data_IF_073087361088
#
_entry.id   IF_073087361088
#
_cell.length_a   1.000
_cell.length_b   1.000
_cell.length_c   1.000
_cell.angle_alpha   90.00
_cell.angle_beta   90.00
_cell.angle_gamma   90.00
#
_symmetry.space_group_name_H-M   'P 1'
#
loop_
_entity.id
_entity.type
_entity.pdbx_description
1 polymer ?
#
# COMPACT_ATOMS: atom_id res chain seq x y z
N UNK A 1 -19.35 12.93 -23.00
CA UNK A 1 -19.47 13.03 -21.54
C UNK A 1 -18.44 14.90 -21.87
N UNK A 2 -19.27 15.73 -21.00
CA UNK A 2 -18.78 17.01 -20.78
C UNK A 2 -17.39 16.75 -19.71
N UNK A 3 -16.69 17.25 -19.98
CA UNK A 3 -15.21 16.93 -19.16
C UNK A 3 -15.39 18.12 -17.90
N UNK A 4 -15.87 17.18 -17.30
CA UNK A 4 -15.90 17.76 -15.61
C UNK A 4 -14.56 18.37 -15.19
N UNK A 5 -14.74 19.68 -14.98
CA UNK A 5 -13.90 21.09 -14.71
C UNK A 5 -13.57 20.70 -12.98
N UNK A 6 -11.83 19.84 -12.64
CA UNK A 6 -12.03 19.84 -11.20
C UNK A 6 -11.17 20.64 -10.59
N UNK A 7 -12.38 21.12 -9.39
CA UNK A 7 -11.67 22.71 -8.72
C UNK A 7 -10.86 21.77 -7.76
N UNK A 8 -9.06 21.89 -8.03
CA UNK A 8 -8.27 21.63 -7.72
C UNK A 8 -8.25 22.24 -6.45
N UNK A 9 -8.34 23.40 -6.24
CA UNK A 9 -8.33 24.33 -4.81
C UNK A 9 -9.51 23.62 -3.59
N UNK A 10 -10.22 22.91 -4.18
CA UNK A 10 -11.57 22.03 -3.21
C UNK A 10 -11.18 20.71 -2.73
N UNK A 11 -10.56 20.09 -3.92
CA UNK A 11 -9.91 19.02 -3.57
C UNK A 11 -8.74 18.81 -2.79
N UNK A 12 -7.90 19.82 -2.99
CA UNK A 12 -7.34 19.52 -1.63
C UNK A 12 -7.18 19.97 -0.49
N UNK A 13 -7.96 21.15 -0.55
CA UNK A 13 -9.23 21.30 1.02
C UNK A 13 -9.56 19.83 1.61
N UNK A 14 -10.31 19.62 0.91
CA UNK A 14 -11.00 18.20 0.90
C UNK A 14 -10.26 17.12 1.63
N UNK A 15 -8.87 17.11 1.00
CA UNK A 15 -7.91 15.71 1.46
C UNK A 15 -7.17 16.01 2.48
N UNK A 16 -6.94 17.57 3.17
CA UNK A 16 -6.34 17.98 3.87
C UNK A 16 -7.45 17.94 5.11
N UNK A 17 -8.27 18.11 5.09
CA UNK A 17 -9.99 18.16 5.90
C UNK A 17 -9.98 16.53 6.46
N UNK A 18 -9.99 15.93 5.11
CA UNK A 18 -9.87 14.13 5.50
C UNK A 18 -8.60 13.70 6.74
N UNK A 19 -7.47 13.87 6.07
CA UNK A 19 -6.23 14.07 7.13
C UNK A 19 -6.47 14.17 8.46
N UNK A 20 -6.62 15.80 8.77
CA UNK A 20 -6.96 16.40 10.06
C UNK A 20 -8.43 15.47 10.87
N UNK A 21 -9.30 15.12 9.80
CA UNK A 21 -10.25 13.83 10.91
C UNK A 21 -9.71 12.67 11.53
N UNK A 22 -8.81 11.76 11.04
CA UNK A 22 -7.85 10.92 10.66
C UNK A 22 -7.38 11.27 12.38
N UNK A 23 -7.05 12.28 12.70
CA UNK A 23 -6.75 12.76 14.49
C UNK A 23 -7.36 12.42 15.50
N UNK A 24 -9.08 12.53 15.38
CA UNK A 24 -10.13 12.23 15.81
C UNK A 24 -10.24 11.27 16.51
N UNK A 25 -9.69 9.99 15.26
CA UNK A 25 -9.53 8.25 15.03
C UNK A 25 -8.78 8.12 16.34
N UNK A 26 -7.51 8.85 16.24
CA UNK A 26 -6.66 8.41 16.75
C UNK A 26 -6.87 8.87 18.94
N UNK A 27 -7.61 10.14 18.92
CA UNK A 27 -8.11 10.58 20.11
C UNK A 27 -9.71 10.12 20.39
N UNK A 28 -10.11 9.08 20.15
CA UNK A 28 -11.46 8.69 20.31
C UNK A 28 -10.74 7.91 21.86
N UNK A 29 -11.78 8.38 22.58
CA UNK A 29 -11.28 8.27 24.13
C UNK A 29 -12.20 6.44 24.34
N UNK A 30 -13.04 6.23 23.06
CA UNK A 30 -13.14 4.92 23.66
C UNK A 30 -12.39 3.93 22.93
N UNK A 31 -11.59 4.16 22.22
CA UNK A 31 -10.78 3.49 21.75
C UNK A 31 -9.50 3.38 22.95
N UNK A 32 -9.05 1.78 23.35
CA UNK A 32 -7.92 1.86 24.52
C UNK A 32 -6.41 2.61 23.81
N UNK A 33 -5.77 2.55 25.28
CA UNK A 33 -4.28 3.00 25.34
C UNK A 33 -4.34 4.36 25.86
N UNK A 34 -3.45 4.71 26.55
CA UNK A 34 -2.13 5.60 27.39
C UNK A 34 -2.05 6.82 26.06
N UNK A 35 -1.57 7.98 26.75
CA UNK A 35 -0.87 9.24 26.05
C UNK A 35 0.07 8.67 25.22
N UNK A 36 0.93 7.93 25.61
CA UNK A 36 2.06 7.57 24.63
C UNK A 36 1.53 6.76 23.61
N UNK A 37 0.07 5.77 23.30
CA UNK A 37 -0.27 5.30 22.53
C UNK A 37 -0.71 6.22 21.34
N UNK A 38 -1.26 7.25 22.27
CA UNK A 38 -1.77 8.24 21.09
C UNK A 38 -0.89 9.08 20.10
N UNK A 39 0.39 9.07 20.79
CA UNK A 39 1.52 9.77 20.21
C UNK A 39 2.04 8.56 19.27
N UNK A 40 1.92 7.03 19.15
CA UNK A 40 2.47 6.20 18.37
C UNK A 40 1.35 6.33 17.21
N UNK A 41 0.04 6.55 17.73
CA UNK A 41 -1.10 6.71 16.72
C UNK A 41 -1.01 7.83 15.55
N UNK A 42 -0.51 9.15 16.17
CA UNK A 42 0.25 10.28 14.88
C UNK A 42 0.88 9.75 13.86
N UNK A 43 2.04 9.19 14.54
CA UNK A 43 2.69 8.27 13.89
C UNK A 43 2.21 7.25 13.00
N UNK A 44 1.28 6.97 13.38
CA UNK A 44 0.76 5.44 12.16
C UNK A 44 -0.11 6.33 11.16
N UNK A 45 -0.39 7.75 11.38
CA UNK A 45 -1.47 8.18 10.36
C UNK A 45 -0.41 8.72 9.73
N UNK A 46 0.66 9.01 10.41
CA UNK A 46 1.58 9.91 9.16
C UNK A 46 2.55 8.61 7.97
N UNK A 47 2.59 7.61 8.58
CA UNK A 47 3.31 6.66 7.58
C UNK A 47 1.68 5.97 7.08
N UNK A 48 0.92 5.96 7.73
CA UNK A 48 -0.35 5.52 6.90
C UNK A 48 -0.16 6.28 5.60
N UNK A 49 -0.05 7.99 5.42
CA UNK A 49 0.09 8.65 4.64
C UNK A 49 0.69 8.67 3.46
N UNK A 50 2.13 8.31 4.08
CA UNK A 50 3.50 7.86 3.57
C UNK A 50 3.26 7.11 2.52
N UNK A 51 2.74 5.57 2.72
CA UNK A 51 2.64 4.86 2.03
C UNK A 51 1.28 4.66 1.44
N UNK A 52 0.04 5.89 1.35
CA UNK A 52 -0.49 6.11 0.30
C UNK A 52 -0.48 7.26 -0.64
N UNK A 53 0.94 7.80 -0.55
CA UNK A 53 1.14 8.64 -1.12
C UNK A 53 2.20 8.07 -2.26
N UNK A 54 3.07 6.83 -1.75
CA UNK A 54 4.23 5.87 -2.57
C UNK A 54 3.35 4.93 -3.40
N UNK A 55 2.45 4.10 -2.40
CA UNK A 55 1.42 3.35 -3.87
C UNK A 55 0.84 3.85 -4.27
N UNK A 56 -0.08 4.80 -4.22
CA UNK A 56 -1.55 5.66 -4.68
C UNK A 56 -0.78 6.82 -5.35
N UNK A 57 -0.17 7.92 -5.52
CA UNK A 57 0.26 8.74 -6.29
C UNK A 57 1.40 8.60 -7.18
N UNK A 58 2.40 8.05 -6.56
CA UNK A 58 3.59 7.99 -6.96
C UNK A 58 3.44 6.77 -8.14
N UNK A 59 3.40 5.37 -7.23
CA UNK A 59 3.56 4.16 -7.93
C UNK A 59 2.26 3.66 -8.63
N UNK A 60 1.10 4.60 -8.47
CA UNK A 60 -0.13 4.21 -8.14
C UNK A 60 -0.49 4.46 -10.00
N UNK A 61 -0.31 4.45 -11.32
CA UNK A 61 -0.54 4.22 -12.26
C UNK A 61 -0.17 2.94 -12.97
N UNK A 62 -1.14 2.30 -13.49
CA UNK A 62 -1.63 1.11 -13.74
C UNK A 62 -0.73 0.95 -15.43
N UNK A 63 -0.78 2.07 -16.29
CA UNK A 63 -0.07 1.67 -17.68
C UNK A 63 1.55 1.74 -17.70
N UNK A 64 2.09 2.09 -15.94
CA UNK A 64 3.05 2.04 -15.73
C UNK A 64 3.66 1.95 -14.71
N UNK A 65 3.52 0.60 -15.04
CA UNK A 65 3.35 -0.14 -13.08
C UNK A 65 5.35 -0.29 -12.39
N UNK A 66 4.99 -0.11 -11.57
CA UNK A 66 6.41 0.13 -10.59
C UNK A 66 6.28 -0.87 -9.15
N UNK A 67 7.15 -1.68 -8.90
CA UNK A 67 7.14 -2.05 -7.20
C UNK A 67 7.73 -1.07 -6.26
N UNK A 68 6.75 -0.16 -5.73
CA UNK A 68 6.70 1.15 -5.08
C UNK A 68 7.31 -0.06 -3.65
N UNK A 69 8.57 0.98 -2.91
CA UNK A 69 8.67 0.71 -1.82
C UNK A 69 7.99 1.31 -1.04
N UNK A 70 7.42 0.48 0.63
CA UNK A 70 6.59 0.84 1.51
C UNK A 70 7.67 0.60 2.77
N UNK A 71 8.88 1.20 2.73
CA UNK A 71 8.94 1.39 4.59
C UNK A 71 9.21 2.56 5.32
N UNK A 72 9.18 1.95 6.50
CA UNK A 72 8.93 1.28 7.00
C UNK A 72 7.06 1.10 6.55
N UNK A 73 6.61 -0.24 6.45
CA UNK A 73 5.65 -1.12 6.29
C UNK A 73 4.68 -1.45 7.39
N UNK A 74 4.24 -0.31 8.43
CA UNK A 74 3.42 -0.81 9.52
C UNK A 74 2.04 -0.40 9.39
N UNK A 75 1.27 -1.64 9.65
CA UNK A 75 -0.02 -1.58 8.88
C UNK A 75 -0.86 -2.66 10.47
N UNK A 76 0.25 -3.17 11.51
CA UNK A 76 -0.42 -3.75 12.44
C UNK A 76 -0.99 -5.58 12.87
N UNK A 77 -0.15 -5.72 10.87
CA UNK A 77 0.10 -7.23 10.46
C UNK A 77 1.07 -7.29 9.95
N UNK A 78 2.12 -6.59 9.93
CA UNK A 78 3.39 -6.36 9.30
C UNK A 78 4.46 -7.22 10.10
N UNK A 79 4.92 -7.95 8.91
CA UNK A 79 5.53 -9.17 9.58
C UNK A 79 7.63 -8.31 9.28
N UNK A 80 8.04 -8.16 10.59
CA UNK A 80 9.36 -7.73 10.83
C UNK A 80 10.15 -7.86 9.77
N UNK A 81 10.53 -9.00 9.30
CA UNK A 81 11.42 -9.68 8.10
C UNK A 81 11.48 -9.89 6.82
N UNK A 82 9.96 -9.07 6.45
CA UNK A 82 9.75 -9.44 5.53
C UNK A 82 10.29 -7.41 4.65
N UNK A 83 10.71 -7.27 3.32
CA UNK A 83 10.19 -6.75 2.79
C UNK A 83 9.05 -6.53 1.77
N UNK A 84 8.22 -5.87 1.69
CA UNK A 84 7.17 -5.69 0.91
C UNK A 84 7.12 -4.62 0.10
N UNK A 85 6.59 -5.08 -0.91
CA UNK A 85 6.63 -4.25 -2.32
C UNK A 85 5.46 -4.50 -3.22
N UNK A 86 4.82 -3.27 -3.77
CA UNK A 86 3.41 -3.87 -4.55
C UNK A 86 3.66 -3.25 -5.85
N UNK A 87 3.22 -3.42 -6.53
CA UNK A 87 2.19 -2.69 -7.77
C UNK A 87 0.93 -2.95 -8.11
N UNK A 88 0.61 -1.41 -8.59
CA UNK A 88 -0.79 -1.93 -9.29
C UNK A 88 -0.69 -1.81 -10.70
N UNK A 89 -1.99 -2.88 -11.10
CA UNK A 89 -2.37 -3.85 -12.47
C UNK A 89 -3.20 -3.75 -12.82
N UNK A 90 -3.50 -3.55 -14.36
CA UNK A 90 -4.54 -3.53 -15.04
C UNK A 90 -4.26 -5.29 -15.95
N UNK A 91 -5.72 -5.63 -15.23
CA UNK A 91 -5.30 -7.74 -15.57
C UNK A 91 -6.36 -7.57 -17.18
N UNK A 92 -6.84 -6.50 -17.64
CA UNK A 92 -6.73 -6.54 -19.17
C UNK A 92 -5.20 -6.75 -20.11
N UNK A 93 -4.52 -6.69 -19.20
CA UNK A 93 -3.21 -6.51 -19.66
C UNK A 93 -2.33 -7.65 -19.36
N UNK A 94 -1.24 -7.44 -20.22
CA UNK A 94 0.30 -8.69 -20.08
C UNK A 94 1.45 -8.07 -19.28
N UNK A 95 1.93 -8.36 -18.13
CA UNK A 95 2.94 -8.06 -17.28
C UNK A 95 3.94 -8.92 -17.33
N UNK A 96 5.19 -8.47 -17.08
CA UNK A 96 6.77 -9.37 -16.97
C UNK A 96 7.28 -8.66 -15.76
N UNK A 97 7.52 -9.32 -14.97
CA UNK A 97 7.93 -9.15 -13.89
C UNK A 97 9.97 -10.15 -13.95
N UNK A 98 11.05 -9.25 -14.00
CA UNK A 98 12.17 -9.62 -14.22
C UNK A 98 13.43 -8.82 -12.91
N UNK A 99 13.92 -10.17 -12.80
CA UNK A 99 15.23 -9.87 -11.41
C UNK A 99 15.85 -10.76 -11.43
N UNK A 100 16.58 -10.71 -10.05
CA UNK A 100 17.25 -12.10 -9.62
C UNK A 100 16.60 -12.52 -7.96
N UNK A 101 16.43 -13.92 -7.79
CA UNK A 101 15.66 -14.52 -6.88
C UNK A 101 16.48 -13.69 -5.43
N UNK A 102 17.93 -13.77 -5.87
CA UNK A 102 19.15 -13.44 -4.55
C UNK A 102 19.24 -14.56 -3.62
N UNK A 103 19.18 -13.95 -2.40
CA UNK A 103 19.44 -15.07 -1.42
C UNK A 103 18.43 -14.95 -0.45
N UNK A 104 16.79 -14.13 -0.77
CA UNK A 104 15.83 -14.47 0.05
C UNK A 104 15.84 -16.03 0.52
N UNK A 105 15.09 -16.57 1.84
CA UNK A 105 14.94 -17.66 2.24
C UNK A 105 13.30 -18.05 1.43
N UNK A 106 12.92 -16.74 1.49
CA UNK A 106 11.39 -17.42 0.75
C UNK A 106 10.58 -15.73 -0.22
N UNK A 107 10.44 -16.12 -0.88
CA UNK A 107 10.03 -15.11 -1.53
C UNK A 107 8.10 -15.77 -2.35
N UNK A 108 7.61 -14.40 -2.32
CA UNK A 108 5.83 -14.64 -2.21
C UNK A 108 5.45 -13.68 -3.16
N UNK A 109 5.25 -14.23 -4.41
CA UNK A 109 4.56 -13.22 -5.56
C UNK A 109 3.35 -13.91 -5.68
N UNK A 110 2.14 -12.21 -5.34
CA UNK A 110 0.38 -12.51 -5.18
C UNK A 110 -0.06 -11.56 -6.17
N UNK A 111 -0.63 -12.04 -6.75
CA UNK A 111 -1.33 -11.29 -7.61
C UNK A 111 -3.09 -11.03 -6.69
N UNK A 112 -3.45 -10.17 -6.49
CA UNK A 112 -4.92 -10.00 -5.03
C UNK A 112 -5.68 -8.51 -5.17
N UNK A 113 -6.54 -8.73 -4.66
CA UNK A 113 -7.33 -7.43 -4.76
C UNK A 113 -7.08 -6.42 -3.43
N UNK A 114 -6.27 -5.38 -3.87
CA UNK A 114 -5.43 -4.22 -2.45
C UNK A 114 -6.26 -3.36 -1.96
N UNK A 115 -7.80 -3.43 -1.61
CA UNK A 115 -8.27 -2.21 -0.89
C UNK A 115 -8.75 -2.34 0.69
N UNK A 116 -7.79 -1.89 1.42
CA UNK A 116 -8.24 -2.04 2.85
C UNK A 116 -8.94 -1.35 3.04
N UNK A 117 -10.18 -1.98 3.77
CA UNK A 117 -11.15 -0.62 4.65
C UNK A 117 -12.73 -1.09 3.64
N UNK A 118 -12.60 -0.96 2.01
CA UNK A 118 -13.51 -1.13 1.35
C UNK A 118 -14.61 -2.49 0.54
N UNK A 119 -13.32 -3.45 0.08
CA UNK A 119 -14.09 -4.64 0.01
C UNK A 119 -12.98 -6.09 1.05
N UNK A 120 -13.36 -6.96 0.73
CA UNK A 120 -12.41 -8.09 1.17
C UNK A 120 -11.08 -8.58 0.26
N UNK A 121 -10.09 -9.04 0.67
CA UNK A 121 -9.24 -9.15 -0.17
C UNK A 121 -8.95 -10.26 -0.86
N UNK A 122 -9.00 -10.67 -1.54
CA UNK A 122 -9.23 -11.72 -2.46
C UNK A 122 -8.12 -11.50 -3.14
N UNK A 123 -7.43 -13.12 -3.24
CA UNK A 123 -5.52 -13.28 -3.94
C UNK A 123 -6.06 -14.20 -4.89
N UNK A 124 -5.95 -13.94 -6.25
CA UNK A 124 -6.28 -14.33 -7.50
C UNK A 124 -5.08 -15.37 -7.73
N UNK A 125 -3.97 -14.92 -7.69
CA UNK A 125 -2.54 -15.97 -8.12
C UNK A 125 -1.61 -15.71 -6.65
N UNK A 126 -0.71 -16.94 -6.26
CA UNK A 126 0.83 -16.82 -6.19
C UNK A 126 1.26 -17.92 -6.48
N UNK A 127 2.59 -17.26 -6.36
CA UNK A 127 3.82 -18.02 -6.53
C UNK A 127 4.66 -17.86 -6.07
N UNK A 128 5.38 -18.77 -5.53
CA UNK A 128 6.74 -18.71 -4.53
C UNK A 128 7.68 -19.04 -5.08
N UNK A 129 9.04 -19.11 -4.35
CA UNK A 129 10.38 -18.70 -5.24
C UNK A 129 10.56 -20.45 -5.54
N UNK A 130 9.93 -21.41 -5.43
CA UNK A 130 10.15 -22.80 -5.38
C UNK A 130 9.30 -23.57 -6.84
N UNK A 131 8.85 -22.57 -7.06
CA UNK A 131 8.17 -22.66 -8.80
C UNK A 131 8.75 -21.95 -9.49
N UNK A 132 9.67 -21.15 -9.75
CA UNK A 132 10.60 -20.38 -10.52
C UNK A 132 11.61 -20.77 -10.69
N UNK A 133 11.89 -20.62 -12.11
CA UNK A 133 13.42 -20.84 -12.56
C UNK A 133 14.57 -20.02 -11.39
N UNK A 134 15.59 -20.52 -11.40
CA UNK A 134 16.63 -20.27 -10.11
C UNK A 134 17.47 -18.80 -10.82
N UNK A 135 18.13 -18.35 -10.69
CA UNK A 135 19.19 -17.65 -11.33
C UNK A 135 20.27 -17.81 -12.38
N UNK A 136 20.51 -19.33 -12.17
CA UNK A 136 21.06 -19.88 -13.31
C UNK A 136 20.83 -20.48 -14.56
N UNK A 137 19.27 -20.00 -14.78
CA UNK A 137 18.99 -20.61 -15.85
C UNK A 137 19.16 -19.30 -17.37
#
# INVERSE_FOLDING_TARGET
MADKQIDLRAEWQAFCNRLAGAGEVVLDPTQPGEDADRVEGFRHVLRSLYRAIGSGVEGGDVDFPELAWVHPSKSGQDNPDALYQAARVDLTNTYRLTGNLGSACYLGITLMTFDFGRAPIEQLLTVNAQSLPGDSA
#
